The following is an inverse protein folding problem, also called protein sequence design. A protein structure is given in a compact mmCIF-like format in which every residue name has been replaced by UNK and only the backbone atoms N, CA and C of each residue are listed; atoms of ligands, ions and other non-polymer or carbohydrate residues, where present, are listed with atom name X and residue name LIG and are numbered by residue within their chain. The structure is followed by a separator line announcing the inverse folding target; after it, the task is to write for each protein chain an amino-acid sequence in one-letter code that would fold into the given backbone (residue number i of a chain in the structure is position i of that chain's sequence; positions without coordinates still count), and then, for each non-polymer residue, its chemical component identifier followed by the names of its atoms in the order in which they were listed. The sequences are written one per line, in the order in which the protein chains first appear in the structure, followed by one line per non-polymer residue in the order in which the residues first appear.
data_IF_954594764128
#
_entry.id   IF_954594764128
#
_cell.length_a   1.000
_cell.length_b   1.000
_cell.length_c   1.000
_cell.angle_alpha   90.00
_cell.angle_beta   90.00
_cell.angle_gamma   90.00
#
_symmetry.space_group_name_H-M   'P 1'
#
loop_
_entity.id
_entity.type
_entity.pdbx_description
1 polymer ?
#
# COMPACT_ATOMS: atom_id res chain seq x y z
N UNK A 1 -10.24 23.06 -34.71
CA UNK A 1 -9.89 23.14 -33.23
C UNK A 1 -8.71 22.70 -32.81
N UNK A 2 -7.96 23.31 -31.94
CA UNK A 2 -6.54 22.46 -31.35
C UNK A 2 -7.39 21.47 -30.40
N UNK A 3 -6.62 20.33 -30.85
CA UNK A 3 -6.88 19.28 -30.17
C UNK A 3 -6.63 19.31 -28.67
N UNK A 4 -7.41 19.14 -27.99
CA UNK A 4 -7.46 19.41 -26.46
C UNK A 4 -6.85 17.98 -25.96
N UNK A 5 -6.44 16.89 -26.26
CA UNK A 5 -6.16 15.92 -26.20
C UNK A 5 -4.26 15.59 -26.17
N UNK A 6 -3.89 16.73 -27.18
CA UNK A 6 -2.40 16.68 -28.00
C UNK A 6 -0.94 16.51 -26.80
N UNK A 7 -1.46 17.41 -25.70
CA UNK A 7 -0.62 17.44 -24.03
C UNK A 7 -0.16 15.46 -23.76
N UNK A 8 -1.41 14.77 -24.16
CA UNK A 8 -1.12 13.09 -24.08
C UNK A 8 -0.23 13.04 -24.80
N UNK A 9 -0.25 13.01 -26.24
CA UNK A 9 0.58 12.71 -27.31
C UNK A 9 2.21 13.06 -26.80
N UNK A 10 2.40 14.32 -26.95
CA UNK A 10 3.56 15.21 -26.14
C UNK A 10 4.46 14.74 -24.85
N UNK A 11 3.35 14.22 -23.92
CA UNK A 11 3.73 13.90 -22.97
C UNK A 11 4.56 12.24 -22.61
N UNK A 12 3.84 11.30 -23.79
CA UNK A 12 3.94 10.17 -23.66
C UNK A 12 5.11 10.03 -24.79
N UNK A 13 5.61 10.96 -25.68
CA UNK A 13 6.48 10.85 -26.61
C UNK A 13 8.02 11.06 -25.76
N UNK A 14 7.44 12.60 -24.72
CA UNK A 14 8.55 12.67 -23.91
C UNK A 14 9.49 11.61 -22.88
N UNK A 15 7.92 10.56 -22.33
CA UNK A 15 8.65 9.21 -21.90
C UNK A 15 8.91 8.08 -22.29
N UNK A 16 8.54 8.35 -23.81
CA UNK A 16 9.79 7.21 -24.53
C UNK A 16 11.20 7.53 -25.18
N UNK A 17 11.57 8.89 -25.36
CA UNK A 17 12.87 9.81 -25.47
C UNK A 17 13.57 9.18 -24.09
N UNK A 18 12.69 9.85 -23.29
CA UNK A 18 13.65 10.08 -21.96
C UNK A 18 13.89 8.07 -21.26
N UNK A 19 13.70 7.11 -22.24
CA UNK A 19 13.66 6.13 -21.53
C UNK A 19 12.65 5.03 -20.29
N UNK A 20 11.42 6.26 -19.96
CA UNK A 20 10.78 6.37 -18.77
C UNK A 20 9.37 5.42 -18.94
N UNK A 21 8.79 5.15 -20.56
CA UNK A 21 7.98 4.85 -20.84
C UNK A 21 8.13 3.53 -20.05
N UNK A 22 6.61 2.72 -19.75
CA UNK A 22 6.60 1.92 -18.93
C UNK A 22 6.29 0.64 -19.97
N UNK A 23 6.62 -0.31 -20.26
CA UNK A 23 6.28 -1.60 -21.16
C UNK A 23 5.77 -2.34 -20.37
N UNK A 24 4.42 -3.10 -19.68
CA UNK A 24 3.61 -3.78 -19.19
C UNK A 24 4.01 -5.40 -19.92
N UNK A 25 4.12 -5.97 -18.72
CA UNK A 25 4.55 -7.38 -19.52
C UNK A 25 3.18 -8.22 -19.20
N UNK A 26 2.95 -9.39 -19.81
CA UNK A 26 1.92 -10.26 -19.61
C UNK A 26 2.11 -11.44 -19.50
N UNK A 27 1.53 -11.45 -18.16
CA UNK A 27 1.29 -12.96 -17.62
C UNK A 27 0.38 -13.90 -17.63
N UNK A 28 0.93 -15.46 -18.52
CA UNK A 28 -0.15 -16.28 -18.79
C UNK A 28 -0.30 -17.76 -18.48
N UNK A 29 0.20 -17.31 -16.68
CA UNK A 29 0.15 -18.67 -16.27
C UNK A 29 0.04 -18.34 -14.74
N UNK A 30 -0.81 -18.66 -13.66
CA UNK A 30 -0.29 -18.75 -12.54
C UNK A 30 1.07 -18.21 -11.56
N UNK A 31 1.09 -17.29 -10.77
CA UNK A 31 2.19 -16.94 -9.92
C UNK A 31 2.78 -18.29 -9.47
N UNK A 32 4.19 -18.61 -9.73
CA UNK A 32 4.79 -19.79 -9.65
C UNK A 32 6.36 -19.53 -9.05
N UNK A 33 7.08 -19.92 -8.75
CA UNK A 33 8.43 -20.17 -9.54
C UNK A 33 8.76 -20.04 -10.86
N UNK A 34 8.33 -21.03 -11.30
CA UNK A 34 8.19 -20.77 -13.31
C UNK A 34 6.73 -20.44 -12.84
N UNK A 35 6.67 -19.35 -14.56
CA UNK A 35 5.97 -18.32 -15.24
C UNK A 35 5.79 -18.86 -16.26
N UNK A 36 4.69 -18.18 -17.27
CA UNK A 36 4.73 -17.90 -18.72
C UNK A 36 4.49 -16.46 -18.62
N UNK A 37 5.53 -15.88 -19.38
CA UNK A 37 5.39 -14.26 -19.37
C UNK A 37 5.94 -14.13 -21.09
N UNK A 38 4.59 -13.43 -21.74
CA UNK A 38 5.06 -13.10 -23.02
C UNK A 38 5.61 -14.05 -24.28
N UNK A 39 4.40 -15.18 -23.69
CA UNK A 39 4.37 -16.28 -24.64
C UNK A 39 6.12 -17.56 -23.83
N UNK A 40 6.65 -16.97 -23.15
CA UNK A 40 8.06 -17.70 -22.38
C UNK A 40 8.19 -17.94 -21.33
N UNK A 41 8.54 -18.97 -20.99
CA UNK A 41 8.71 -19.73 -19.43
C UNK A 41 9.85 -19.21 -18.95
N UNK A 42 9.61 -18.76 -18.28
CA UNK A 42 10.41 -17.81 -17.32
C UNK A 42 10.61 -18.13 -15.92
N UNK A 43 11.88 -18.03 -14.83
CA UNK A 43 12.20 -18.00 -13.56
C UNK A 43 11.68 -16.74 -12.96
N UNK A 44 10.68 -16.44 -12.32
CA UNK A 44 10.38 -15.71 -11.35
C UNK A 44 11.43 -15.37 -9.88
N UNK A 45 11.78 -13.91 -10.36
CA UNK A 45 12.35 -13.56 -8.98
C UNK A 45 12.14 -12.08 -8.45
N UNK A 46 10.74 -11.49 -9.24
CA UNK A 46 10.50 -10.17 -9.29
C UNK A 46 8.82 -9.81 -8.59
N UNK A 47 8.45 -11.21 -8.30
CA UNK A 47 7.22 -10.87 -7.47
C UNK A 47 6.96 -10.78 -5.85
N UNK A 48 6.32 -10.11 -4.91
CA UNK A 48 6.33 -10.25 -3.77
C UNK A 48 5.82 -11.28 -3.34
N UNK A 49 5.48 -12.46 -3.79
CA UNK A 49 5.14 -13.52 -3.42
C UNK A 49 6.29 -14.46 -2.56
N UNK A 50 6.39 -13.91 -1.64
CA UNK A 50 7.65 -14.73 -0.66
C UNK A 50 7.36 -15.90 -0.37
N UNK A 51 6.18 -16.11 0.20
CA UNK A 51 6.09 -17.55 0.90
C UNK A 51 5.31 -18.40 -0.39
N UNK A 52 5.06 -18.28 -1.55
CA UNK A 52 4.69 -19.16 -2.47
C UNK A 52 3.42 -19.13 -2.50
N UNK A 53 2.32 -18.35 -1.37
CA UNK A 53 1.09 -18.64 -1.63
C UNK A 53 0.40 -18.34 -2.23
N UNK A 54 0.38 -17.49 -3.18
CA UNK A 54 -0.66 -16.80 -4.33
C UNK A 54 -0.92 -18.02 -5.24
N UNK A 55 -0.15 -19.26 -5.47
CA UNK A 55 -1.01 -20.14 -6.08
C UNK A 55 -1.27 -21.67 -5.39
N UNK A 56 -0.68 -20.97 -3.73
CA UNK A 56 -0.99 -22.89 -2.83
C UNK A 56 -2.18 -23.40 -2.80
N UNK A 57 -2.45 -24.64 -3.08
CA UNK A 57 -3.57 -25.41 -3.29
C UNK A 57 -4.58 -25.18 -2.19
N UNK A 58 -4.26 -24.71 -0.62
CA UNK A 58 -5.30 -24.88 0.25
C UNK A 58 -5.73 -23.37 -0.02
N UNK A 59 -5.14 -22.57 -0.89
CA UNK A 59 -5.66 -21.38 -0.95
C UNK A 59 -6.68 -21.04 -2.07
N UNK A 60 -6.62 -21.63 -2.93
CA UNK A 60 -7.39 -21.60 -4.14
C UNK A 60 -8.95 -23.04 -3.30
N UNK A 61 -9.06 -23.74 -2.62
CA UNK A 61 -10.27 -24.32 -2.25
C UNK A 61 -10.96 -23.51 -1.33
N UNK A 62 -9.90 -22.74 -0.71
CA UNK A 62 -10.56 -22.00 0.47
C UNK A 62 -11.45 -20.85 -0.18
N UNK A 63 -10.84 -20.08 -1.24
CA UNK A 63 -11.43 -19.30 -2.19
C UNK A 63 -12.58 -19.83 -2.72
N UNK A 64 -12.08 -21.26 -3.49
CA UNK A 64 -13.38 -21.51 -3.79
C UNK A 64 -14.80 -21.88 -3.14
N UNK A 65 -14.78 -22.46 -2.21
CA UNK A 65 -15.61 -22.64 -1.00
C UNK A 65 -16.25 -21.23 -0.48
N UNK A 66 -15.35 -20.59 -0.71
CA UNK A 66 -16.04 -18.58 0.32
C UNK A 66 -17.02 -18.27 -0.88
N UNK A 67 -16.69 -18.65 -2.68
CA UNK A 67 -17.43 -17.90 -3.26
C UNK A 67 -18.64 -18.72 -3.57
N UNK A 68 -18.65 -20.19 -3.36
CA UNK A 68 -19.87 -20.96 -3.36
C UNK A 68 -20.67 -20.63 -2.21
N UNK A 69 -20.25 -19.93 -0.70
CA UNK A 69 -21.04 -20.00 0.43
C UNK A 69 -21.32 -18.08 0.62
N UNK A 70 -20.90 -17.76 -0.02
CA UNK A 70 -20.88 -16.13 0.47
C UNK A 70 -21.02 -15.04 -0.91
N UNK A 71 -20.33 -15.79 -2.25
CA UNK A 71 -20.55 -15.16 -3.68
C UNK A 71 -19.32 -14.09 -3.52
N UNK A 72 -19.48 -13.76 -4.86
CA UNK A 72 -18.34 -12.58 -5.33
C UNK A 72 -17.72 -11.52 -4.52
N UNK A 73 -18.64 -11.27 -3.94
CA UNK A 73 -18.54 -10.05 -3.22
C UNK A 73 -20.00 -9.66 -1.96
N UNK A 74 -19.88 -8.42 -1.15
CA UNK A 74 -21.19 -7.83 -0.76
C UNK A 74 -21.91 -6.78 -0.97
N UNK A 75 -21.50 -6.20 -2.44
CA UNK A 75 -21.73 -4.73 -3.11
C UNK A 75 -21.98 -3.91 -2.65
N UNK A 76 -21.54 -3.52 -1.53
CA UNK A 76 -21.74 -2.46 -0.66
C UNK A 76 -21.16 -2.11 0.46
N UNK A 77 -20.77 -0.93 1.24
CA UNK A 77 -20.08 -0.56 1.62
C UNK A 77 -20.40 -1.02 3.42
N UNK A 78 -18.88 -1.18 4.50
CA UNK A 78 -19.19 -1.95 5.37
C UNK A 78 -20.03 -0.74 6.57
N UNK A 79 -20.58 0.17 6.45
CA UNK A 79 -20.98 0.68 7.20
C UNK A 79 -22.64 0.49 6.77
N UNK A 80 -23.44 0.18 5.73
CA UNK A 80 -24.78 -0.20 4.83
C UNK A 80 -25.13 -1.56 4.84
N UNK A 81 -24.39 -2.07 4.27
CA UNK A 81 -24.87 -3.84 4.14
C UNK A 81 -23.31 -4.23 3.59
N UNK A 82 -22.29 -3.70 3.60
CA UNK A 82 -21.09 -4.51 2.90
C UNK A 82 -20.05 -5.67 4.16
N UNK A 83 -20.81 -5.30 5.67
CA UNK A 83 -20.30 -5.98 6.31
C UNK A 83 -20.46 -7.57 6.53
N UNK A 84 -19.89 -8.70 5.61
CA UNK A 84 -19.98 -10.17 5.67
C UNK A 84 -19.18 -10.36 7.23
N UNK A 85 -19.77 -11.88 7.94
CA UNK A 85 -19.41 -12.51 8.41
C UNK A 85 -17.52 -12.93 8.30
N UNK A 86 -17.48 -13.04 7.63
CA UNK A 86 -15.53 -13.27 6.83
C UNK A 86 -14.71 -12.13 7.01
N UNK A 87 -15.35 -10.88 6.83
CA UNK A 87 -14.19 -9.66 7.36
C UNK A 87 -14.15 -9.68 8.86
N UNK A 88 -15.26 -9.91 9.48
CA UNK A 88 -15.33 -9.99 11.34
C UNK A 88 -13.87 -11.01 11.72
N UNK A 89 -14.16 -12.07 10.79
CA UNK A 89 -13.36 -13.34 11.50
C UNK A 89 -12.04 -12.87 10.67
N UNK A 90 -11.87 -12.35 9.82
CA UNK A 90 -10.32 -11.99 9.09
C UNK A 90 -9.86 -10.78 10.08
N UNK A 91 -10.60 -9.98 10.79
CA UNK A 91 -10.09 -9.00 11.29
C UNK A 91 -9.71 -9.22 13.23
N UNK A 92 -10.53 -10.18 13.58
CA UNK A 92 -10.50 -10.99 14.98
C UNK A 92 -9.10 -11.47 14.40
N UNK A 93 -8.44 -12.22 13.56
CA UNK A 93 -7.59 -13.25 13.35
C UNK A 93 -6.61 -12.22 13.55
N UNK A 94 -6.54 -11.31 12.37
CA UNK A 94 -5.46 -10.33 12.45
C UNK A 94 -4.82 -9.79 13.25
N UNK A 95 -5.62 -9.51 14.39
CA UNK A 95 -5.52 -8.88 15.27
C UNK A 95 -4.71 -9.58 16.57
N UNK A 96 -5.32 -11.01 16.64
CA UNK A 96 -4.63 -11.76 17.37
C UNK A 96 -3.19 -11.90 16.57
N UNK A 97 -3.12 -12.62 15.45
CA UNK A 97 -1.93 -12.49 14.81
C UNK A 97 -0.93 -11.14 15.20
N UNK A 98 -1.30 -9.88 15.29
CA UNK A 98 -0.56 -9.15 15.68
C UNK A 98 -0.34 -8.70 17.02
N UNK A 99 -1.09 -9.27 17.51
CA UNK A 99 -0.86 -9.20 19.50
C UNK A 99 -1.40 -7.61 19.75
N UNK A 100 -2.88 -7.17 18.79
CA UNK A 100 -3.43 -5.98 19.10
C UNK A 100 -5.14 -5.84 19.39
N UNK A 101 -5.32 -5.27 20.26
CA UNK A 101 -6.71 -5.26 20.89
C UNK A 101 -7.91 -5.33 19.04
N UNK A 102 -7.40 -4.61 18.49
CA UNK A 102 -8.49 -5.13 17.30
C UNK A 102 -7.65 -4.54 16.03
N UNK A 103 -8.57 -4.92 14.87
CA UNK A 103 -7.80 -4.91 13.27
C UNK A 103 -8.79 -4.20 12.87
N UNK A 104 -8.36 -3.31 11.09
CA UNK A 104 -9.37 -3.18 10.27
C UNK A 104 -9.29 -3.64 9.18
N UNK A 105 -9.87 -4.23 8.38
CA UNK A 105 -9.52 -4.96 6.69
C UNK A 105 -9.71 -3.85 6.15
N UNK A 106 -8.90 -3.37 5.02
CA UNK A 106 -9.30 -2.45 3.93
C UNK A 106 -8.60 -2.93 2.71
N UNK A 107 -8.84 -2.48 1.50
CA UNK A 107 -8.74 -3.37 0.37
C UNK A 107 -7.38 -3.58 -0.05
N UNK A 108 -6.29 -2.78 0.16
CA UNK A 108 -4.86 -2.52 -0.11
C UNK A 108 -4.62 -2.10 1.29
N UNK A 109 -2.62 -1.92 0.97
CA UNK A 109 -1.75 -1.46 1.81
C UNK A 109 -1.89 0.00 2.04
N UNK A 110 -2.29 0.65 0.42
CA UNK A 110 -2.02 1.46 0.16
C UNK A 110 -3.13 2.10 0.65
N UNK A 111 -4.49 2.07 0.77
CA UNK A 111 -5.61 2.32 1.49
C UNK A 111 -5.65 2.11 2.89
N UNK A 112 -4.73 1.21 3.09
CA UNK A 112 -4.58 1.23 4.92
C UNK A 112 -4.06 2.31 5.41
N UNK A 113 -2.23 2.68 4.94
CA UNK A 113 -1.89 4.21 5.34
C UNK A 113 -2.68 5.54 5.14
N UNK A 114 -3.37 5.80 3.72
CA UNK A 114 -4.58 6.69 3.27
C UNK A 114 -5.55 6.87 4.02
N UNK A 115 -6.01 6.03 4.82
CA UNK A 115 -6.76 5.95 5.73
C UNK A 115 -6.58 6.04 7.69
N UNK A 116 -5.35 5.23 7.79
CA UNK A 116 -5.02 5.67 8.86
C UNK A 116 -4.43 6.81 9.27
N UNK A 117 -3.94 7.42 8.40
CA UNK A 117 -2.96 8.62 9.09
C UNK A 117 -3.99 9.52 9.30
N UNK A 118 -4.54 9.75 8.03
CA UNK A 118 -5.38 11.24 8.05
C UNK A 118 -6.80 11.12 9.38
N UNK A 119 -6.95 10.01 9.79
CA UNK A 119 -7.74 9.58 11.07
C UNK A 119 -7.03 10.22 12.16
N UNK A 120 -5.50 10.09 12.41
CA UNK A 120 -4.92 10.13 13.69
C UNK A 120 -4.29 11.65 14.00
N UNK A 121 -4.01 12.31 12.70
CA UNK A 121 -3.40 13.52 12.42
C UNK A 121 -4.23 14.29 11.53
N UNK A 122 -4.24 15.78 12.12
CA UNK A 122 -4.22 16.71 10.89
C UNK A 122 -3.95 18.40 10.99
N UNK A 123 -4.30 19.43 10.29
CA UNK A 123 -4.36 20.73 10.09
C UNK A 123 -3.28 21.55 11.58
N UNK A 124 -3.90 21.15 12.63
CA UNK A 124 -2.94 21.06 13.84
C UNK A 124 -1.80 20.59 14.47
N UNK A 125 -1.92 19.51 13.63
CA UNK A 125 -0.80 18.49 14.46
C UNK A 125 0.46 18.31 13.03
N UNK A 126 2.05 17.44 13.64
CA UNK A 126 2.94 17.02 12.35
C UNK A 126 2.99 16.04 12.57
N UNK A 127 3.20 15.36 11.04
CA UNK A 127 4.16 14.24 10.85
C UNK A 127 5.52 14.20 10.76
N UNK A 128 6.36 13.56 11.32
CA UNK A 128 7.71 12.90 10.97
C UNK A 128 7.58 11.85 10.26
N UNK A 129 8.14 11.93 9.02
CA UNK A 129 8.25 11.31 7.99
C UNK A 129 9.79 11.07 7.65
N UNK A 130 9.88 9.26 7.64
CA UNK A 130 11.05 9.21 7.00
C UNK A 130 11.05 9.53 5.42
N UNK A 131 12.09 10.09 4.87
CA UNK A 131 12.96 10.45 3.32
C UNK A 131 12.45 9.20 1.69
N UNK A 132 12.50 8.21 2.44
CA UNK A 132 12.18 7.30 1.49
C UNK A 132 10.95 6.08 2.10
N UNK A 133 10.18 6.81 2.69
CA UNK A 133 8.85 5.64 3.18
C UNK A 133 7.75 5.78 1.92
N UNK A 134 7.43 4.55 1.62
CA UNK A 134 6.28 4.07 0.65
C UNK A 134 5.78 5.45 0.08
N UNK A 135 4.95 5.68 -1.33
CA UNK A 135 4.14 6.40 -1.73
C UNK A 135 2.84 6.79 -0.94
N UNK A 136 1.97 5.36 -0.20
CA UNK A 136 1.17 5.79 0.31
C UNK A 136 1.05 6.32 1.46
N UNK A 137 2.27 6.36 2.11
CA UNK A 137 2.17 6.71 3.64
C UNK A 137 2.63 8.60 3.41
N UNK A 138 3.53 8.87 1.85
CA UNK A 138 3.52 10.02 1.63
C UNK A 138 2.46 10.70 1.27
N UNK A 139 1.75 10.07 0.80
CA UNK A 139 0.02 9.99 0.12
C UNK A 139 -0.95 10.65 1.56
N UNK A 140 -1.26 9.81 2.42
CA UNK A 140 -1.55 9.77 3.81
C UNK A 140 -1.09 11.37 4.56
N UNK A 141 0.60 11.29 4.46
CA UNK A 141 0.76 12.29 5.35
C UNK A 141 -0.09 13.62 4.47
N UNK A 142 0.25 13.74 3.44
CA UNK A 142 -0.88 14.91 2.58
C UNK A 142 -1.71 14.98 2.52
N UNK A 143 -2.60 13.94 2.88
CA UNK A 143 -4.25 13.66 2.56
C UNK A 143 -4.66 14.61 4.38
N UNK A 144 -3.50 13.82 5.27
CA UNK A 144 -3.95 14.72 6.57
C UNK A 144 -3.72 16.35 6.64
N UNK A 145 -2.83 16.93 5.87
CA UNK A 145 -2.84 18.20 6.20
C UNK A 145 -2.47 18.54 7.07
N UNK A 146 -1.80 17.82 8.08
CA UNK A 146 -0.76 18.01 9.53
C UNK A 146 0.79 18.59 8.37
N UNK A 147 1.10 18.93 9.59
CA UNK A 147 2.35 19.43 8.88
C UNK A 147 3.64 18.55 8.68
N UNK A 148 4.56 17.87 7.47
CA UNK A 148 5.16 17.16 7.28
C UNK A 148 6.40 17.83 7.64
N UNK A 149 7.24 17.01 8.57
CA UNK A 149 8.88 17.37 8.41
C UNK A 149 9.85 16.13 8.57
N UNK A 150 10.19 15.88 7.27
CA UNK A 150 11.25 14.92 7.02
C UNK A 150 12.52 14.99 7.35
N UNK A 151 12.45 13.47 7.88
CA UNK A 151 14.24 13.40 8.35
C UNK A 151 14.63 12.26 7.96
N UNK A 152 15.78 11.90 7.63
CA UNK A 152 16.63 11.71 7.12
C UNK A 152 16.32 9.64 6.96
N UNK A 153 16.55 8.96 6.46
CA UNK A 153 16.35 7.73 5.50
C UNK A 153 17.11 6.72 6.78
N UNK A 154 16.35 5.90 7.72
CA UNK A 154 16.78 5.23 8.81
C UNK A 154 18.01 5.96 9.66
N UNK A 155 17.45 7.38 9.64
CA UNK A 155 18.48 7.98 10.69
C UNK A 155 17.68 8.32 12.15
N UNK A 156 17.47 7.48 13.08
CA UNK A 156 16.53 7.70 14.34
C UNK A 156 17.57 9.20 15.04
N UNK A 157 18.67 9.18 15.56
CA UNK A 157 19.20 10.81 15.49
C UNK A 157 18.60 11.70 14.78
N UNK A 158 18.54 12.00 13.28
CA UNK A 158 17.87 12.89 13.14
C UNK A 158 16.47 13.01 13.40
N UNK A 159 15.82 12.02 13.38
CA UNK A 159 14.12 12.13 13.63
C UNK A 159 14.20 12.65 15.10
N UNK A 160 15.08 12.28 15.93
CA UNK A 160 14.43 12.51 17.53
C UNK A 160 15.21 14.25 17.56
N UNK A 161 16.08 14.30 16.96
CA UNK A 161 16.57 16.08 16.26
C UNK A 161 15.23 17.27 15.95
N UNK A 162 14.53 16.22 14.89
CA UNK A 162 13.20 16.85 13.86
C UNK A 162 12.17 17.16 15.04
N UNK A 163 12.03 15.95 15.92
CA UNK A 163 11.13 15.83 17.20
C UNK A 163 11.39 17.39 17.59
N UNK A 164 12.38 17.76 18.87
CA UNK A 164 12.79 18.27 19.62
C UNK A 164 12.63 19.80 19.20
N UNK A 165 13.10 19.73 18.02
CA UNK A 165 13.13 21.11 17.19
C UNK A 165 11.51 21.48 17.15
N UNK A 166 10.55 20.43 17.15
CA UNK A 166 9.07 20.95 17.06
C UNK A 166 7.83 20.76 18.46
N UNK A 167 8.86 20.65 19.45
CA UNK A 167 8.30 20.18 21.05
C UNK A 167 7.58 22.06 20.98
N UNK A 168 6.13 21.70 21.02
CA UNK A 168 5.27 22.41 21.66
C UNK A 168 4.91 23.50 20.85
N UNK A 169 5.19 22.84 19.56
CA UNK A 169 4.64 24.03 18.40
C UNK A 169 3.09 23.57 17.86
N UNK A 170 2.82 22.06 18.05
CA UNK A 170 1.51 21.70 17.18
C UNK A 170 0.96 20.78 18.45
N UNK A 171 -0.14 20.51 18.23
CA UNK A 171 -0.96 19.54 19.11
C UNK A 171 -0.60 18.24 19.31
N UNK A 172 -0.22 17.33 18.29
CA UNK A 172 0.18 16.29 18.54
C UNK A 172 1.15 15.84 16.98
N UNK A 173 1.60 15.13 17.70
CA UNK A 173 3.04 14.49 16.54
C UNK A 173 2.69 12.96 16.15
N UNK A 174 2.99 12.65 15.12
CA UNK A 174 3.39 11.50 14.66
C UNK A 174 4.46 10.73 14.02
N UNK A 175 5.19 9.63 14.26
CA UNK A 175 6.41 9.38 13.85
C UNK A 175 5.74 8.36 12.45
N UNK A 176 6.11 8.20 11.59
CA UNK A 176 5.67 7.31 10.65
C UNK A 176 6.95 6.51 9.65
N UNK A 177 7.35 5.49 9.84
CA UNK A 177 7.90 4.54 8.56
C UNK A 177 7.48 3.85 8.23
N UNK A 178 8.38 2.83 7.00
CA UNK A 178 8.23 1.87 6.34
C UNK A 178 8.60 1.09 7.84
N UNK A 179 8.57 -0.47 7.78
CA UNK A 179 8.72 -1.79 8.63
C UNK A 179 10.32 -2.71 7.88
N UNK A 180 10.47 -2.01 6.37
CA UNK A 180 10.89 -2.76 5.51
C UNK A 180 10.86 -2.27 4.43
N UNK A 181 12.08 -1.36 3.68
CA UNK A 181 12.14 -0.60 2.45
C UNK A 181 12.22 -1.32 1.49
N UNK A 182 11.08 -1.25 0.36
CA UNK A 182 10.53 -1.98 -0.34
C UNK A 182 11.54 -1.91 -1.65
N UNK A 183 12.24 -1.09 -1.75
CA UNK A 183 13.44 -1.00 -2.58
C UNK A 183 14.97 -1.51 -2.51
N UNK A 184 15.28 -0.91 -1.17
CA UNK A 184 16.48 -1.46 -0.75
C UNK A 184 16.59 -2.64 0.25
N UNK A 185 15.72 -2.51 0.85
CA UNK A 185 15.37 -3.95 1.62
C UNK A 185 16.00 -4.03 2.87
N UNK A 186 16.23 -2.71 3.64
CA UNK A 186 16.56 -2.38 4.66
C UNK A 186 15.64 -2.05 5.52
#
# INVERSE_FOLDING_TARGET
MTDRLAFIAEEMANLKEQGLFIHIRTMESPVDAWMVVDGRRVLNFCTNNYLGLANHPKLKEAAQRAIHEWGVGPAAVRTIAGTQKLHLELERRLAEFKGVEASMYVQSGFCANQIAIPALVGREDVVFSDRLNHASIIDGCRLSRAKIVVYEHCDPVDAERKIKENIGQYRRGLLVTDGVFSMDGD
#
